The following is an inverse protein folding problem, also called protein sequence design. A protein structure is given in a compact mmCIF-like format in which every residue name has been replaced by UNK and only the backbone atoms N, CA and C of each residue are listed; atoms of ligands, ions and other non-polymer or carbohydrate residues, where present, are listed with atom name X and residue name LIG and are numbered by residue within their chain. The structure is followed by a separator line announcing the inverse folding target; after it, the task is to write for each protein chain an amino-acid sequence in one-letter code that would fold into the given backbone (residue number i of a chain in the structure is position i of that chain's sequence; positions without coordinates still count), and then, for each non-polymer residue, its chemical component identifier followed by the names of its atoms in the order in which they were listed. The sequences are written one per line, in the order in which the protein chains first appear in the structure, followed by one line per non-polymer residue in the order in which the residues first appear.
data_IF_360494699060
#
_entry.id   IF_360494699060
#
_cell.length_a   1.000
_cell.length_b   1.000
_cell.length_c   1.000
_cell.angle_alpha   90.00
_cell.angle_beta   90.00
_cell.angle_gamma   90.00
#
_symmetry.space_group_name_H-M   'P 1'
#
loop_
_entity.id
_entity.type
_entity.pdbx_description
1 polymer ?
#
# COMPACT_ATOMS: atom_id res chain seq x y z
N UNK A 1 -18.73 -17.53 -15.19
CA UNK A 1 -18.11 -18.18 -13.70
C UNK A 1 -16.91 -18.15 -14.04
N UNK A 2 -15.70 -16.99 -12.95
CA UNK A 2 -16.11 -15.75 -12.83
C UNK A 2 -14.90 -15.13 -12.78
N UNK A 3 -15.04 -13.95 -13.25
CA UNK A 3 -13.75 -12.63 -13.52
C UNK A 3 -13.84 -12.24 -12.26
N UNK A 4 -13.14 -12.91 -10.67
CA UNK A 4 -12.81 -12.38 -9.30
C UNK A 4 -11.66 -11.67 -10.27
N UNK A 5 -11.99 -9.86 -9.98
CA UNK A 5 -10.88 -8.93 -9.83
C UNK A 5 -9.48 -9.06 -9.68
N UNK A 6 -8.57 -9.30 -10.31
CA UNK A 6 -7.05 -9.54 -9.08
C UNK A 6 -6.82 -8.77 -8.33
N UNK A 7 -7.39 -7.86 -8.54
CA UNK A 7 -7.11 -6.76 -6.81
C UNK A 7 -7.67 -7.66 -5.59
N UNK A 8 -8.51 -8.58 -6.02
CA UNK A 8 -9.04 -9.52 -4.97
C UNK A 8 -8.25 -10.87 -4.73
N UNK A 9 -6.52 -10.86 -4.81
CA UNK A 9 -5.73 -12.14 -4.23
C UNK A 9 -4.62 -10.93 -3.39
N UNK A 10 -4.65 -9.99 -2.91
CA UNK A 10 -4.36 -9.68 -1.95
C UNK A 10 -5.09 -9.99 -0.63
N UNK A 11 -4.63 -11.06 0.32
CA UNK A 11 -5.29 -12.60 0.86
C UNK A 11 -5.99 -11.48 2.37
N UNK A 12 -5.03 -10.39 2.92
CA UNK A 12 -5.20 -9.53 3.70
C UNK A 12 -5.37 -8.21 3.40
N UNK A 13 -5.92 -7.42 4.31
CA UNK A 13 -6.03 -5.97 4.36
C UNK A 13 -5.87 -5.24 5.53
N UNK A 14 -5.05 -4.26 5.41
CA UNK A 14 -4.57 -3.67 7.28
C UNK A 14 -5.10 -2.54 6.81
N UNK A 15 -6.60 -1.79 7.36
CA UNK A 15 -6.84 -0.37 6.87
C UNK A 15 -6.67 0.35 7.80
N UNK A 16 -6.75 1.84 8.07
CA UNK A 16 -6.86 2.42 9.25
C UNK A 16 -7.54 3.23 8.09
N UNK A 17 -8.93 3.99 8.79
CA UNK A 17 -9.88 4.85 9.11
C UNK A 17 -9.46 5.89 9.58
N UNK A 18 -9.41 7.12 9.09
CA UNK A 18 -9.12 8.19 9.75
C UNK A 18 -10.69 9.09 10.47
N UNK A 19 -10.29 9.87 11.02
CA UNK A 19 -11.27 10.18 11.62
C UNK A 19 -12.74 10.65 11.12
N UNK A 20 -12.12 11.23 9.84
CA UNK A 20 -13.29 12.33 8.92
C UNK A 20 -13.70 11.97 8.32
N UNK A 21 -13.59 10.22 7.77
CA UNK A 21 -14.38 9.39 6.95
C UNK A 21 -15.60 8.88 7.33
N UNK A 22 -16.39 8.76 6.95
CA UNK A 22 -18.08 7.62 6.57
C UNK A 22 -17.26 6.36 6.02
N UNK A 23 -18.08 5.54 6.81
CA UNK A 23 -17.91 4.06 6.33
C UNK A 23 -18.91 3.94 5.50
N UNK A 24 -19.10 4.40 4.33
CA UNK A 24 -19.17 3.79 2.95
C UNK A 24 -18.40 2.63 2.18
N UNK A 25 -19.71 1.48 1.88
CA UNK A 25 -19.20 0.43 0.86
C UNK A 25 -18.25 0.82 -0.10
N UNK A 26 -16.82 0.19 -0.30
CA UNK A 26 -15.79 0.76 -1.56
C UNK A 26 -16.29 0.18 -2.96
N UNK A 27 -16.88 1.48 -3.41
CA UNK A 27 -16.53 1.00 -5.00
C UNK A 27 -15.14 1.22 -4.83
N UNK A 28 -14.35 -0.11 -5.77
CA UNK A 28 -13.14 0.72 -5.87
C UNK A 28 -12.78 2.09 -6.73
N UNK A 29 -13.49 2.79 -7.24
CA UNK A 29 -13.40 3.83 -7.89
C UNK A 29 -12.72 5.24 -6.82
N UNK A 30 -12.50 5.13 -5.92
CA UNK A 30 -11.97 6.13 -5.33
C UNK A 30 -10.05 5.86 -4.63
N UNK A 31 -9.84 5.02 -4.77
CA UNK A 31 -8.47 4.45 -4.50
C UNK A 31 -7.79 4.93 -5.37
N UNK A 32 -6.79 5.85 -4.98
CA UNK A 32 -5.84 6.77 -5.74
C UNK A 32 -4.91 6.60 -6.17
N UNK A 33 -3.70 5.61 -5.33
CA UNK A 33 -3.24 5.26 -6.15
C UNK A 33 -2.63 3.78 -5.55
N UNK A 34 -1.82 2.88 -6.37
CA UNK A 34 -1.40 1.63 -6.25
C UNK A 34 0.10 1.99 -6.12
N UNK A 35 1.09 1.05 -5.76
CA UNK A 35 2.20 1.45 -5.67
C UNK A 35 3.05 0.48 -6.23
N UNK A 36 4.12 0.31 -7.15
CA UNK A 36 5.07 0.10 -8.38
C UNK A 36 6.34 0.14 -7.53
N UNK A 37 6.75 -1.16 -6.75
CA UNK A 37 8.10 -1.27 -6.32
C UNK A 37 8.74 -1.78 -7.42
N UNK A 38 9.89 -0.55 -8.31
CA UNK A 38 10.39 -0.68 -9.43
C UNK A 38 11.31 -1.74 -9.51
N UNK A 39 10.60 -3.37 -10.35
CA UNK A 39 11.30 -4.84 -10.70
C UNK A 39 12.24 -4.56 -11.83
N UNK A 40 13.69 -4.76 -11.65
CA UNK A 40 14.51 -4.93 -12.87
C UNK A 40 14.41 -6.12 -13.20
N UNK A 41 14.39 -6.69 -14.14
CA UNK A 41 14.19 -8.09 -15.20
C UNK A 41 15.78 -8.71 -14.87
N UNK A 42 15.68 -9.59 -14.53
CA UNK A 42 16.54 -11.19 -14.21
C UNK A 42 18.30 -10.04 -15.00
N UNK A 43 18.82 -10.43 -14.13
CA UNK A 43 20.49 -10.32 -14.65
C UNK A 43 21.13 -9.63 -13.45
N UNK A 44 22.18 -10.27 -13.13
CA UNK A 44 22.86 -9.58 -12.45
C UNK A 44 23.53 -8.20 -12.74
N UNK A 45 23.53 -7.37 -12.45
CA UNK A 45 23.96 -5.62 -12.23
C UNK A 45 22.62 -4.91 -11.44
N UNK A 46 23.28 -4.79 -9.86
CA UNK A 46 22.68 -3.90 -9.04
C UNK A 46 22.19 -2.67 -9.08
N UNK A 47 21.15 -2.36 -8.59
CA UNK A 47 21.11 -0.46 -8.32
C UNK A 47 20.56 -0.19 -10.00
N UNK A 48 20.94 -0.46 -11.05
CA UNK A 48 20.44 -0.14 -12.47
C UNK A 48 19.37 -0.55 -12.69
N UNK A 49 19.13 -1.79 -12.57
CA UNK A 49 17.60 -2.65 -13.06
C UNK A 49 16.01 -2.22 -12.57
N UNK A 50 16.74 -1.50 -11.42
CA UNK A 50 15.00 -1.14 -10.19
C UNK A 50 15.07 0.32 -10.05
N UNK A 51 15.79 1.02 -10.88
CA UNK A 51 15.49 2.60 -11.39
C UNK A 51 14.89 2.41 -12.55
N UNK A 52 14.61 1.54 -13.57
CA UNK A 52 13.43 1.41 -14.80
C UNK A 52 12.28 1.99 -15.13
N UNK A 53 11.66 1.55 -13.44
CA UNK A 53 10.26 1.36 -13.47
C UNK A 53 9.12 0.74 -14.94
N UNK A 54 10.60 -0.12 -15.59
CA UNK A 54 9.57 -1.27 -16.41
C UNK A 54 8.86 -2.40 -16.59
N UNK A 55 8.88 -2.55 -15.19
CA UNK A 55 8.00 -3.67 -14.74
C UNK A 55 9.17 -4.34 -14.52
N UNK A 56 8.88 -5.70 -13.39
CA UNK A 56 9.21 -6.85 -13.05
C UNK A 56 9.07 -8.12 -12.23
N UNK A 57 9.17 -9.12 -11.84
CA UNK A 57 8.30 -10.09 -10.78
C UNK A 57 7.59 -9.27 -9.77
N UNK A 58 6.91 -10.53 -8.87
CA UNK A 58 5.93 -10.12 -7.47
C UNK A 58 5.08 -8.98 -7.55
N UNK A 59 4.55 -7.93 -7.34
CA UNK A 59 4.00 -6.98 -7.07
C UNK A 59 3.73 -6.16 -8.40
N UNK A 60 5.03 -5.95 -8.83
CA UNK A 60 5.02 -4.88 -9.91
C UNK A 60 4.77 -5.35 -11.40
N UNK A 61 5.15 -6.53 -11.46
CA UNK A 61 4.66 -7.46 -12.74
C UNK A 61 3.24 -7.47 -12.88
N UNK A 62 2.26 -7.94 -11.51
CA UNK A 62 1.54 -8.22 -11.32
C UNK A 62 0.42 -6.42 -11.74
N UNK A 63 0.59 -6.06 -11.15
CA UNK A 63 -0.06 -4.37 -11.60
C UNK A 63 0.32 -3.75 -13.18
N UNK A 64 1.73 -4.20 -13.74
CA UNK A 64 1.77 -4.30 -15.05
C UNK A 64 0.89 -4.82 -15.94
N UNK A 65 0.74 -6.29 -15.77
CA UNK A 65 0.21 -6.98 -16.41
C UNK A 65 -1.73 -6.55 -16.03
N UNK A 66 -1.76 -6.05 -14.90
CA UNK A 66 -3.81 -5.66 -14.88
C UNK A 66 -3.34 -4.22 -15.32
N UNK A 67 -2.74 -3.25 -15.32
CA UNK A 67 -3.06 -2.11 -15.69
C UNK A 67 -2.71 -1.62 -17.39
N UNK A 68 -2.46 -3.30 -18.17
CA UNK A 68 -2.23 -2.83 -19.41
C UNK A 68 -0.79 -1.96 -19.79
N UNK A 69 -0.79 -2.35 -21.24
CA UNK A 69 0.53 -1.91 -21.73
C UNK A 69 1.14 -0.54 -21.58
N UNK A 70 0.09 0.40 -21.57
CA UNK A 70 0.02 2.16 -21.75
C UNK A 70 0.84 1.96 -20.49
N UNK A 71 0.76 1.08 -19.31
CA UNK A 71 1.53 2.05 -18.03
C UNK A 71 2.97 1.65 -18.23
N UNK A 72 3.53 0.78 -18.94
CA UNK A 72 5.14 0.91 -19.20
C UNK A 72 5.41 2.08 -20.01
N UNK A 73 4.44 1.79 -21.14
CA UNK A 73 4.75 3.39 -22.15
C UNK A 73 4.82 4.98 -21.22
N UNK A 74 4.04 4.90 -20.46
CA UNK A 74 4.25 6.27 -19.81
C UNK A 74 5.72 6.33 -18.79
N UNK A 75 5.43 5.06 -18.03
CA UNK A 75 6.98 4.91 -16.92
C UNK A 75 8.14 4.97 -18.22
N UNK A 76 8.16 4.49 -19.43
CA UNK A 76 9.53 5.37 -19.92
C UNK A 76 9.41 6.26 -20.49
N UNK A 77 8.58 6.99 -20.27
CA UNK A 77 8.63 8.62 -20.39
C UNK A 77 8.94 9.54 -19.32
N UNK A 78 9.23 8.81 -18.08
CA UNK A 78 9.37 9.45 -16.70
C UNK A 78 11.18 9.44 -16.39
N UNK A 79 11.68 8.88 -17.61
CA UNK A 79 13.22 8.51 -17.00
C UNK A 79 13.60 8.06 -15.96
N UNK A 80 12.82 6.84 -15.05
CA UNK A 80 13.30 5.99 -14.22
C UNK A 80 12.64 6.88 -12.92
N UNK A 81 13.43 6.16 -11.93
CA UNK A 81 13.58 6.89 -10.11
C UNK A 81 14.22 6.52 -9.97
N UNK A 82 15.19 7.48 -8.60
CA UNK A 82 16.03 6.94 -7.58
C UNK A 82 15.52 6.36 -6.42
N UNK A 83 16.15 5.84 -5.87
CA UNK A 83 16.02 5.00 -4.35
C UNK A 83 15.30 6.40 -3.50
N UNK A 84 14.04 5.47 -2.91
CA UNK A 84 13.18 6.76 -1.98
C UNK A 84 12.40 8.01 -2.57
N UNK A 85 12.95 8.46 -4.10
CA UNK A 85 11.44 9.16 -4.80
C UNK A 85 10.48 8.16 -4.97
N UNK A 86 9.50 9.26 -5.52
CA UNK A 86 8.31 9.02 -6.13
C UNK A 86 8.16 9.30 -6.89
N UNK A 87 7.19 8.86 -7.85
CA UNK A 87 6.55 9.31 -9.35
C UNK A 87 5.63 8.59 -9.79
N UNK A 88 4.65 9.57 -10.72
CA UNK A 88 3.15 9.11 -11.01
C UNK A 88 3.00 8.92 -12.61
N UNK A 89 1.93 8.03 -12.41
CA UNK A 89 1.30 7.60 -14.20
C UNK A 89 -0.30 7.44 -13.94
N UNK A 90 -0.80 7.80 -14.82
CA UNK A 90 -2.19 7.18 -15.04
C UNK A 90 -1.89 5.55 -14.94
N UNK A 91 -3.54 5.08 -14.36
CA UNK A 91 -3.77 3.34 -13.68
C UNK A 91 -4.17 2.49 -14.92
N UNK A 92 -4.51 3.15 -16.10
CA UNK A 92 -5.03 2.25 -16.69
C UNK A 92 -5.70 1.51 -16.62
N UNK A 93 -5.78 0.17 -16.89
CA UNK A 93 -6.95 -0.82 -17.24
C UNK A 93 -7.39 -1.26 -15.14
N UNK A 94 -6.73 -0.67 -14.41
CA UNK A 94 -6.58 -0.66 -12.82
C UNK A 94 -7.96 0.00 -12.54
N UNK A 95 -8.42 -0.15 -11.18
CA UNK A 95 -9.28 0.15 -10.79
C UNK A 95 -9.06 2.02 -10.25
N UNK A 96 -7.89 1.87 -9.91
CA UNK A 96 -7.31 3.03 -8.89
C UNK A 96 -7.23 3.95 -10.29
N UNK A 97 -7.28 5.75 -10.14
CA UNK A 97 -7.11 6.56 -10.77
C UNK A 97 -5.77 6.37 -10.78
N UNK A 98 -4.44 6.35 -10.28
CA UNK A 98 -3.13 6.97 -10.59
C UNK A 98 -2.55 5.38 -9.86
N UNK A 99 -0.98 5.04 -10.39
CA UNK A 99 0.39 4.34 -9.81
C UNK A 99 1.23 5.39 -9.52
N UNK A 100 1.49 5.20 -8.17
CA UNK A 100 2.56 6.33 -7.97
C UNK A 100 3.75 5.36 -7.35
N UNK A 101 4.41 5.36 -7.94
CA UNK A 101 6.16 4.24 -8.17
C UNK A 101 7.22 5.05 -7.31
N UNK A 102 7.67 4.14 -6.55
CA UNK A 102 8.56 4.50 -5.66
C UNK A 102 9.69 3.44 -5.43
N UNK A 103 10.92 3.81 -5.34
CA UNK A 103 11.69 2.43 -5.88
C UNK A 103 12.48 2.31 -4.34
N UNK A 104 12.33 1.16 -3.30
CA UNK A 104 12.89 1.03 -1.85
C UNK A 104 14.40 0.99 -1.82
N UNK A 105 14.95 0.43 -1.09
CA UNK A 105 16.24 0.10 -0.98
C UNK A 105 16.56 -1.45 -0.79
N UNK A 106 17.66 -1.73 -1.51
CA UNK A 106 18.08 -3.12 -1.33
C UNK A 106 19.38 -3.21 -0.27
N UNK A 107 18.56 -3.88 0.19
CA UNK A 107 19.19 -4.60 1.26
C UNK A 107 20.04 -5.99 1.49
N UNK A 108 21.27 -5.92 1.86
CA UNK A 108 22.41 -7.00 1.52
C UNK A 108 23.43 -7.42 3.02
N UNK A 109 22.41 -7.44 4.03
CA UNK A 109 22.83 -8.06 5.51
C UNK A 109 22.34 -7.22 6.55
N UNK A 110 22.72 -6.34 7.04
CA UNK A 110 22.49 -5.29 8.19
C UNK A 110 22.15 -4.06 7.61
N UNK A 111 20.23 -3.51 7.99
CA UNK A 111 19.98 -2.51 7.57
C UNK A 111 21.22 -0.98 7.93
N UNK A 112 21.24 -0.48 7.26
CA UNK A 112 22.23 1.29 7.10
C UNK A 112 21.30 2.00 7.82
N UNK A 113 21.22 3.16 8.05
CA UNK A 113 20.69 4.63 8.48
C UNK A 113 20.51 4.71 6.76
N UNK A 114 21.05 4.64 6.03
CA UNK A 114 20.61 5.21 4.91
C UNK A 114 19.63 4.22 3.89
N UNK A 115 19.66 3.02 4.58
CA UNK A 115 18.41 2.12 4.19
C UNK A 115 17.04 2.62 4.68
N UNK A 116 17.18 2.77 6.24
CA UNK A 116 16.03 3.37 6.76
C UNK A 116 15.44 4.58 6.43
N UNK A 117 15.79 5.80 5.97
CA UNK A 117 16.31 6.43 5.44
C UNK A 117 15.72 6.40 3.82
N UNK A 118 15.94 5.81 3.16
CA UNK A 118 15.41 5.54 2.10
C UNK A 118 13.78 5.32 1.93
N UNK A 119 13.76 4.08 2.64
CA UNK A 119 12.38 3.45 3.11
C UNK A 119 11.58 4.38 3.87
N UNK A 120 11.65 5.08 4.55
CA UNK A 120 10.77 6.14 5.04
C UNK A 120 10.52 7.25 3.49
N UNK A 121 11.44 7.62 3.23
CA UNK A 121 11.12 8.56 2.06
C UNK A 121 10.30 7.80 0.83
N UNK A 122 10.43 6.57 0.63
CA UNK A 122 9.71 6.05 0.11
C UNK A 122 8.10 6.34 0.14
N UNK A 123 7.97 6.19 1.77
CA UNK A 123 6.59 5.89 1.77
C UNK A 123 6.05 7.73 1.97
N UNK A 124 6.89 8.36 2.66
CA UNK A 124 6.51 10.14 2.83
C UNK A 124 6.41 11.04 1.31
N UNK A 125 7.33 10.40 0.28
CA UNK A 125 7.17 10.97 -1.22
C UNK A 125 6.19 10.43 -1.81
N UNK A 126 5.41 9.39 -1.05
CA UNK A 126 4.57 8.52 -1.85
C UNK A 126 3.35 9.34 -1.27
N UNK A 127 2.99 9.38 -0.29
CA UNK A 127 2.15 10.48 0.72
C UNK A 127 1.89 11.69 0.07
N UNK A 128 3.16 12.64 -0.10
CA UNK A 128 3.01 13.71 -0.47
C UNK A 128 2.39 14.11 -2.00
N UNK A 129 3.15 12.99 -2.52
CA UNK A 129 2.92 12.75 -4.37
C UNK A 129 1.15 13.03 -4.14
N UNK A 130 0.68 11.60 -3.58
CA UNK A 130 -0.90 11.57 -3.64
C UNK A 130 -1.44 12.94 -2.85
N UNK A 131 -1.29 13.33 -2.40
CA UNK A 131 -2.13 15.11 -1.31
C UNK A 131 -1.76 15.64 -2.46
N UNK A 132 -1.11 16.05 -3.27
CA UNK A 132 -0.43 16.90 -4.69
C UNK A 132 -1.49 16.71 -5.24
N UNK A 133 -1.77 15.78 -5.64
CA UNK A 133 -2.79 15.05 -6.71
C UNK A 133 -4.18 14.88 -6.24
N UNK A 134 -4.62 15.42 -4.80
CA UNK A 134 -5.58 15.84 -4.60
C UNK A 134 -6.62 13.94 -4.47
N UNK A 135 -5.63 13.16 -4.21
CA UNK A 135 -6.07 11.80 -3.99
C UNK A 135 -6.24 11.36 -2.41
N UNK A 136 -7.72 11.03 -1.83
CA UNK A 136 -7.76 11.18 -0.72
C UNK A 136 -7.65 9.45 -0.09
N UNK A 137 -7.13 8.54 -0.72
CA UNK A 137 -7.35 7.26 -0.50
C UNK A 137 -5.91 6.58 -1.36
N UNK A 138 -5.17 6.00 -0.56
CA UNK A 138 -3.35 5.71 -1.01
C UNK A 138 -3.18 4.25 -0.43
N UNK A 139 -3.02 2.99 -1.07
CA UNK A 139 -2.52 2.34 -0.85
C UNK A 139 -0.81 1.35 -1.12
N UNK A 140 -0.49 1.08 0.18
CA UNK A 140 1.36 0.66 0.21
C UNK A 140 0.71 -1.03 0.31
N UNK A 141 1.93 -1.66 -0.53
CA UNK A 141 2.13 -2.85 0.06
C UNK A 141 3.47 -3.15 0.57
N UNK A 142 4.06 -4.09 1.09
CA UNK A 142 5.36 -4.03 2.19
C UNK A 142 6.60 -3.93 1.14
N UNK A 143 7.01 -2.66 1.11
CA UNK A 143 8.26 -1.41 0.40
C UNK A 143 9.67 -2.71 1.07
N UNK A 144 10.16 -3.07 -0.43
CA UNK A 144 11.25 -3.55 0.32
C UNK A 144 11.69 -5.17 0.85
N UNK A 145 10.29 -5.85 1.32
CA UNK A 145 10.54 -6.65 2.12
C UNK A 145 10.71 -7.96 1.38
N UNK A 146 10.48 -8.03 0.31
CA UNK A 146 10.34 -9.05 -0.93
C UNK A 146 12.15 -9.53 -1.33
N UNK A 147 12.21 -9.81 -2.34
CA UNK A 147 13.48 -9.57 -3.26
C UNK A 147 14.55 -8.70 -2.61
N UNK A 148 14.36 -7.48 -2.31
CA UNK A 148 15.29 -6.30 -1.77
C UNK A 148 16.04 -6.25 -0.23
N UNK A 149 15.30 -8.07 0.52
CA UNK A 149 16.06 -7.92 1.32
C UNK A 149 15.88 -7.41 3.03
N UNK A 150 15.18 -6.43 2.95
CA UNK A 150 14.51 -5.88 4.29
C UNK A 150 14.05 -6.55 5.23
N UNK A 151 14.66 -6.62 6.52
CA UNK A 151 13.75 -7.26 7.27
C UNK A 151 12.37 -7.08 7.44
N UNK A 152 11.09 -7.81 7.29
CA UNK A 152 10.04 -7.40 7.60
C UNK A 152 9.59 -6.66 8.61
N UNK A 153 9.71 -7.00 9.97
CA UNK A 153 9.45 -6.57 11.00
C UNK A 153 10.24 -4.67 11.26
N UNK A 154 11.31 -4.56 10.87
CA UNK A 154 11.67 -3.54 10.55
C UNK A 154 11.01 -2.66 10.04
N UNK A 155 10.72 -3.24 8.36
CA UNK A 155 9.95 -2.51 7.37
C UNK A 155 8.58 -2.13 8.26
N UNK A 156 7.71 -2.96 8.53
CA UNK A 156 6.75 -2.86 9.63
C UNK A 156 6.67 -1.10 10.00
N UNK A 157 7.57 -1.82 11.41
CA UNK A 157 7.65 -0.62 12.30
C UNK A 157 7.61 0.86 11.48
N UNK A 158 8.89 1.34 10.34
CA UNK A 158 9.22 1.99 9.36
C UNK A 158 7.95 2.95 8.89
N UNK A 159 7.38 2.04 8.20
CA UNK A 159 5.67 2.18 7.42
C UNK A 159 4.86 3.09 8.20
N UNK A 160 4.30 2.41 9.52
CA UNK A 160 3.29 2.53 10.43
C UNK A 160 4.09 4.33 11.29
N UNK A 161 5.22 3.90 11.67
CA UNK A 161 6.18 5.23 12.39
C UNK A 161 5.58 6.12 11.24
N UNK A 162 6.35 5.93 10.09
CA UNK A 162 6.43 7.55 8.93
C UNK A 162 5.10 7.94 8.51
N UNK A 163 4.12 6.64 8.26
CA UNK A 163 2.29 7.03 8.24
C UNK A 163 1.76 7.92 9.14
N UNK A 164 1.88 7.22 10.27
CA UNK A 164 1.42 8.18 11.23
C UNK A 164 2.07 9.70 11.36
N UNK A 165 3.42 9.88 11.67
CA UNK A 165 3.87 11.12 11.84
C UNK A 165 2.97 11.94 10.52
N UNK A 166 2.96 11.55 9.49
CA UNK A 166 2.30 12.10 8.34
C UNK A 166 1.26 12.59 8.38
N UNK A 167 0.52 11.66 8.91
CA UNK A 167 -1.23 12.08 9.38
C UNK A 167 -1.18 12.48 10.64
N UNK A 168 -0.44 13.12 11.78
CA UNK A 168 -0.48 13.77 12.50
C UNK A 168 -0.66 14.99 11.87
N UNK A 169 0.38 15.78 10.90
CA UNK A 169 0.00 16.72 9.84
C UNK A 169 -1.42 16.58 9.07
N UNK A 170 -1.72 15.48 8.60
CA UNK A 170 -1.92 15.74 7.20
C UNK A 170 -3.49 15.30 7.34
N UNK A 171 -3.70 14.36 8.30
CA UNK A 171 -5.43 13.92 8.31
C UNK A 171 -6.19 14.56 7.37
N UNK A 172 -6.82 15.60 7.06
CA UNK A 172 -7.72 16.46 6.91
C UNK A 172 -7.77 16.02 5.23
N UNK A 173 -6.41 15.91 4.64
CA UNK A 173 -6.30 15.97 3.42
C UNK A 173 -6.42 14.00 2.80
N UNK A 174 -6.23 13.27 3.75
CA UNK A 174 -6.36 11.86 3.65
C UNK A 174 -7.85 11.10 3.96
N UNK A 175 -8.96 10.22 3.66
CA UNK A 175 -9.27 9.77 4.10
C UNK A 175 -9.37 7.96 4.72
N UNK A 176 -8.40 7.76 4.45
CA UNK A 176 -7.89 6.05 4.23
C UNK A 176 -6.32 5.93 3.80
N UNK A 177 -5.74 5.12 4.68
CA UNK A 177 -4.53 4.61 3.94
C UNK A 177 -4.32 2.99 4.51
N UNK A 178 -4.19 2.69 3.20
CA UNK A 178 -4.79 1.06 3.12
C UNK A 178 -3.00 0.09 3.00
N UNK A 179 -2.84 -1.02 4.13
CA UNK A 179 -1.57 -1.40 4.10
C UNK A 179 -1.91 -3.36 2.87
N UNK A 180 -1.55 -3.24 1.93
CA UNK A 180 -1.58 -4.47 1.38
C UNK A 180 -0.66 -5.66 1.31
N UNK A 181 -1.10 -6.09 2.57
CA UNK A 181 -0.25 -7.65 3.07
C UNK A 181 -0.44 -8.64 2.15
N UNK A 182 0.04 -9.37 1.42
CA UNK A 182 0.35 -10.30 0.99
C UNK A 182 0.66 -11.66 1.42
N UNK A 183 1.72 -11.68 2.09
CA UNK A 183 2.23 -12.93 2.99
C UNK A 183 1.88 -13.07 4.20
N UNK A 184 0.66 -13.85 5.00
CA UNK A 184 0.58 -14.32 6.20
C UNK A 184 1.82 -13.33 7.47
N UNK A 185 2.82 -13.65 6.98
CA UNK A 185 3.58 -13.28 8.16
C UNK A 185 4.07 -11.97 8.41
N UNK A 186 3.64 -11.48 7.04
CA UNK A 186 3.62 -9.73 7.30
C UNK A 186 2.55 -9.68 7.44
N UNK A 187 0.98 -9.66 7.93
CA UNK A 187 -0.32 -9.98 8.05
C UNK A 187 -0.31 -9.63 9.45
N UNK A 188 0.40 -11.01 10.32
CA UNK A 188 0.72 -10.95 11.61
C UNK A 188 1.66 -9.57 12.61
N UNK A 189 2.50 -9.30 11.36
CA UNK A 189 2.98 -8.34 11.76
C UNK A 189 2.57 -7.26 11.85
N UNK A 190 1.60 -6.76 11.15
CA UNK A 190 0.71 -5.54 10.92
C UNK A 190 -0.28 -5.19 11.82
N UNK A 191 -0.91 -6.60 12.24
CA UNK A 191 -1.76 -6.93 13.13
C UNK A 191 -1.24 -6.15 14.68
N UNK A 192 -0.33 -7.06 15.02
CA UNK A 192 0.28 -6.37 16.12
C UNK A 192 0.86 -4.92 16.41
N UNK A 193 1.79 -4.44 15.32
CA UNK A 193 2.05 -3.10 15.47
C UNK A 193 1.00 -2.30 15.16
N UNK A 194 0.02 -2.22 14.25
CA UNK A 194 -1.10 -1.22 13.97
C UNK A 194 -1.50 -0.69 14.93
N UNK A 195 -2.02 -1.20 16.43
CA UNK A 195 -2.51 -0.56 17.56
C UNK A 195 -1.87 0.42 18.65
N UNK A 196 -0.60 -0.23 18.27
CA UNK A 196 0.91 0.44 18.87
C UNK A 196 1.00 1.75 18.64
N UNK A 197 0.26 2.26 17.12
CA UNK A 197 0.51 3.43 16.00
C UNK A 197 -0.48 4.07 16.18
N UNK A 198 -1.46 3.60 15.73
CA UNK A 198 -3.10 3.69 15.74
C UNK A 198 -3.94 3.02 16.82
N UNK A 199 -3.78 3.24 17.79
CA UNK A 199 -4.91 2.71 19.21
C UNK A 199 -6.25 3.41 18.56
N UNK A 200 -7.31 2.07 18.49
CA UNK A 200 -8.63 2.20 18.54
C UNK A 200 -9.31 2.42 20.00
N UNK A 201 -9.32 3.67 19.88
CA UNK A 201 -10.70 4.12 21.23
C UNK A 201 -11.90 3.25 21.64
N UNK A 202 -11.09 2.42 22.54
CA UNK A 202 -12.03 0.94 22.97
C UNK A 202 -13.57 1.66 23.27
N UNK A 203 -13.71 2.71 23.23
CA UNK A 203 -15.62 3.18 23.15
C UNK A 203 -16.11 2.62 22.50
N UNK A 204 -16.25 2.21 21.22
CA UNK A 204 -16.91 1.64 19.90
C UNK A 204 -17.13 0.56 19.77
N UNK A 205 -16.25 -0.52 20.95
CA UNK A 205 -16.28 -2.12 20.39
C UNK A 205 -17.30 -2.22 21.42
N UNK A 206 -18.33 -1.76 22.31
CA UNK A 206 -19.01 -2.28 23.32
C UNK A 206 -20.28 -2.22 22.62
N UNK A 207 -20.82 -1.76 21.40
CA UNK A 207 -21.88 -1.64 20.99
C UNK A 207 -22.58 -3.11 20.10
N UNK A 208 -21.64 -3.94 19.67
CA UNK A 208 -21.94 -5.38 18.90
C UNK A 208 -22.19 -6.23 19.54
N UNK A 209 -22.84 -6.66 20.47
CA UNK A 209 -23.76 -7.70 20.78
C UNK A 209 -25.16 -7.81 21.41
N UNK A 210 -26.02 -7.96 20.78
CA UNK A 210 -27.21 -8.88 21.03
C UNK A 210 -28.41 -8.17 20.48
N UNK A 211 -28.22 -9.33 19.64
CA UNK A 211 -29.72 -9.43 18.85
C UNK A 211 -30.79 -10.11 19.21
N UNK A 212 -32.10 -9.54 19.48
CA UNK A 212 -32.88 -9.55 20.06
C UNK A 212 -33.73 -11.24 19.01
N UNK A 213 -33.71 -12.00 20.12
CA UNK A 213 -34.16 -13.38 19.80
C UNK A 213 -35.62 -13.38 18.83
N UNK A 214 -35.84 -13.71 18.47
CA UNK A 214 -37.22 -13.67 17.65
C UNK A 214 -38.23 -14.45 17.62
N UNK A 215 -39.34 -14.25 18.63
CA UNK A 215 -40.22 -15.59 18.86
C UNK A 215 -41.22 -15.93 17.62
N UNK A 216 -40.95 -17.36 17.44
CA UNK A 216 -42.03 -17.94 16.16
C UNK A 216 -43.33 -18.34 17.58
N UNK A 217 -43.99 -17.51 16.92
CA UNK A 217 -45.99 -17.67 17.03
C UNK A 217 -46.38 -18.53 15.98
N UNK A 218 -46.85 -19.76 16.19
CA UNK A 218 -47.28 -21.05 15.42
C UNK A 218 -48.93 -20.70 15.32
N UNK A 219 -49.41 -20.41 14.29
CA UNK A 219 -50.87 -20.75 14.32
C UNK A 219 -51.20 -21.97 14.11
N UNK A 220 -52.33 -22.47 15.11
CA UNK A 220 -53.55 -23.32 14.54
C UNK A 220 -55.02 -23.27 15.02
#
# INVERSE_FOLDING_TARGET
MGNLSLACRYSSVAELLLPAAPVEPLAAADTGAIWLGGGGGAGEAGEAANRTLLGGGGVDGAIHRAAGPLLRKECATLGGCETGEAKITGAYGLPAKYVIHTVGPIVHGAVSDRDRKALQDCYLNSLKTAVEKKLRTVAFPCISTGVYGYPPEEAVEMALATVREYLDEHHEQLDRVIFCVFLGSDDDLYRRALPLYFPQDEAQSAGKSQSPSCEKQVPL
#
